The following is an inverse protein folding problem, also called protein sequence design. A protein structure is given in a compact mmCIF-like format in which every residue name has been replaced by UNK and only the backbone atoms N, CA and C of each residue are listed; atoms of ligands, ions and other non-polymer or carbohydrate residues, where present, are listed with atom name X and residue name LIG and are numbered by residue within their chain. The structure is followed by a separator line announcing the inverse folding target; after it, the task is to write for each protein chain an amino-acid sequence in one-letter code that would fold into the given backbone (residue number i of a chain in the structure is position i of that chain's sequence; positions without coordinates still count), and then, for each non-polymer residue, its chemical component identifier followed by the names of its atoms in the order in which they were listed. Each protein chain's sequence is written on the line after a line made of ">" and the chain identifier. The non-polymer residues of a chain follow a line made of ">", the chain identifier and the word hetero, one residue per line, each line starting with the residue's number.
data_IF_057442964753
#
_entry.id   IF_057442964753
#
_cell.length_a   1.000
_cell.length_b   1.000
_cell.length_c   1.000
_cell.angle_alpha   90.00
_cell.angle_beta   90.00
_cell.angle_gamma   90.00
#
_symmetry.space_group_name_H-M   'P 1'
#
loop_
_entity.id
_entity.type
_entity.pdbx_description
1 polymer ?
#
# COMPACT_ATOMS: atom_id res chain seq x y z
N UNK A 1 -19.87 -13.83 21.07
CA UNK A 1 -19.97 -12.67 20.70
C UNK A 1 -18.29 -11.95 20.86
N UNK A 2 -18.39 -12.21 19.84
CA UNK A 2 -16.48 -11.68 19.92
C UNK A 2 -17.07 -9.99 19.11
N UNK A 3 -16.60 -9.20 19.09
CA UNK A 3 -17.04 -8.19 19.40
C UNK A 3 -16.17 -7.32 17.66
N UNK A 4 -16.97 -6.82 17.08
CA UNK A 4 -16.49 -6.43 15.78
C UNK A 4 -15.98 -4.87 15.83
N UNK A 5 -15.42 -4.94 17.22
CA UNK A 5 -14.59 -3.57 16.64
C UNK A 5 -13.40 -3.23 16.07
N UNK A 6 -13.17 -2.66 15.41
CA UNK A 6 -12.54 -2.31 14.30
C UNK A 6 -11.47 -2.10 15.43
N UNK A 7 -10.12 -2.37 14.81
CA UNK A 7 -8.87 -2.48 15.48
C UNK A 7 -8.69 -0.63 16.25
N UNK A 8 -8.53 -0.49 17.28
CA UNK A 8 -8.15 0.88 17.63
C UNK A 8 -7.04 1.18 17.70
N UNK A 9 -6.57 2.05 16.25
CA UNK A 9 -5.25 2.81 16.28
C UNK A 9 -5.02 3.98 17.04
N UNK A 10 -4.03 4.21 17.46
CA UNK A 10 -4.26 5.61 18.40
C UNK A 10 -3.87 6.53 17.01
N UNK A 11 -4.02 7.47 17.58
CA UNK A 11 -3.60 8.67 16.68
C UNK A 11 -2.66 9.24 15.94
N UNK A 12 -1.57 8.86 16.90
CA UNK A 12 0.16 8.76 16.07
C UNK A 12 0.41 7.76 15.25
N UNK A 13 -0.46 6.77 15.27
CA UNK A 13 -0.15 5.56 14.62
C UNK A 13 -1.29 5.75 13.18
N UNK A 14 -2.46 6.39 13.56
CA UNK A 14 -3.02 6.79 12.13
C UNK A 14 -2.74 8.46 10.98
N UNK A 15 -1.94 8.50 12.35
CA UNK A 15 -0.81 10.18 11.83
C UNK A 15 0.35 9.96 10.67
N UNK A 16 1.29 8.53 11.05
CA UNK A 16 2.39 7.86 10.69
C UNK A 16 1.54 7.75 8.76
N UNK A 17 0.33 6.33 9.25
CA UNK A 17 -0.29 6.06 8.30
C UNK A 17 -0.65 7.24 7.40
N UNK A 18 -1.24 8.40 7.65
CA UNK A 18 -1.93 9.66 6.79
C UNK A 18 -0.39 10.16 6.03
N UNK A 19 0.68 10.16 6.57
CA UNK A 19 1.40 10.84 6.19
C UNK A 19 2.55 10.10 5.17
N UNK A 20 2.61 8.62 5.20
CA UNK A 20 3.09 7.58 4.51
C UNK A 20 2.20 7.42 3.26
N UNK A 21 0.54 7.62 3.63
CA UNK A 21 -0.22 7.25 2.48
C UNK A 21 -0.36 8.41 1.23
N UNK A 22 -0.20 10.05 2.12
CA UNK A 22 -0.25 10.77 1.37
C UNK A 22 1.62 10.97 0.24
N UNK A 23 2.38 10.81 0.84
CA UNK A 23 3.35 10.61 0.02
C UNK A 23 3.59 9.46 -0.75
N UNK A 24 3.20 8.55 -0.71
CA UNK A 24 2.70 7.27 -1.64
C UNK A 24 1.85 7.95 -2.60
N UNK A 25 0.95 8.12 -2.66
CA UNK A 25 -0.26 8.78 -3.72
C UNK A 25 0.27 10.02 -4.46
N UNK A 26 0.63 10.99 -3.80
CA UNK A 26 1.67 11.92 -4.95
C UNK A 26 2.75 11.22 -5.77
N UNK A 27 3.87 10.62 -4.74
CA UNK A 27 4.55 10.02 -5.95
C UNK A 27 3.82 8.60 -6.94
N UNK A 28 2.95 7.69 -6.61
CA UNK A 28 2.29 7.69 -7.59
C UNK A 28 1.53 7.84 -8.38
N UNK A 29 0.86 8.87 -8.29
CA UNK A 29 -0.05 9.64 -9.49
C UNK A 29 1.18 10.22 -10.59
N UNK A 30 2.40 10.25 -9.98
CA UNK A 30 3.37 11.21 -10.78
C UNK A 30 4.08 9.84 -12.15
N UNK A 31 3.58 8.78 -11.92
CA UNK A 31 4.02 7.50 -12.59
C UNK A 31 2.42 7.43 -13.59
N UNK A 32 1.66 7.46 -13.15
CA UNK A 32 0.26 7.72 -13.86
C UNK A 32 0.59 8.55 -14.98
N UNK A 33 0.26 9.67 -14.63
CA UNK A 33 0.83 10.90 -15.35
C UNK A 33 1.84 11.21 -16.57
N UNK A 34 2.88 10.16 -16.08
CA UNK A 34 4.00 10.03 -17.27
C UNK A 34 3.84 8.74 -18.23
N UNK A 35 2.90 8.06 -17.75
CA UNK A 35 1.97 6.97 -18.84
C UNK A 35 1.01 7.56 -19.66
N UNK A 36 0.18 8.58 -19.12
CA UNK A 36 -0.61 8.70 -19.76
C UNK A 36 -0.58 10.10 -21.22
N UNK A 37 0.48 11.02 -20.39
CA UNK A 37 1.03 12.42 -20.81
C UNK A 37 1.64 11.99 -22.46
N UNK A 38 2.19 10.84 -22.63
CA UNK A 38 3.38 10.65 -24.18
C UNK A 38 1.68 9.67 -25.30
N UNK A 39 0.91 10.01 -24.85
CA UNK A 39 0.36 9.48 -26.01
C UNK A 39 -0.19 7.87 -26.05
N UNK A 40 0.32 7.19 -24.48
CA UNK A 40 0.96 5.81 -25.03
C UNK A 40 0.48 5.07 -23.86
N UNK A 41 -0.84 4.04 -23.54
CA UNK A 41 -0.85 3.97 -21.96
C UNK A 41 -0.42 2.99 -21.50
N UNK A 42 0.84 2.86 -21.60
CA UNK A 42 1.85 1.91 -21.27
C UNK A 42 3.19 1.88 -20.53
N UNK A 43 2.82 1.74 -19.12
CA UNK A 43 3.93 1.99 -18.91
C UNK A 43 5.35 1.85 -19.21
N UNK A 44 6.75 2.10 -19.32
CA UNK A 44 7.85 1.30 -19.34
C UNK A 44 8.14 0.62 -18.28
N UNK A 45 8.83 -0.51 -18.59
CA UNK A 45 9.75 -1.50 -17.56
C UNK A 45 10.32 -0.68 -15.82
N UNK A 46 11.18 0.11 -16.48
CA UNK A 46 11.92 0.67 -15.29
C UNK A 46 10.58 1.65 -14.59
N UNK A 47 9.54 2.57 -15.24
CA UNK A 47 8.67 2.77 -14.09
C UNK A 47 7.99 1.96 -14.04
N UNK A 48 7.85 0.88 -14.63
CA UNK A 48 7.04 -0.35 -13.69
C UNK A 48 7.80 -0.87 -12.19
N UNK A 49 8.96 -1.17 -12.61
CA UNK A 49 10.07 -1.44 -11.61
C UNK A 49 10.34 -0.31 -10.21
N UNK A 50 10.00 0.64 -10.92
CA UNK A 50 9.85 2.32 -9.50
C UNK A 50 8.27 2.04 -8.83
N UNK A 51 7.61 1.80 -9.77
CA UNK A 51 6.78 1.74 -9.28
C UNK A 51 6.35 0.70 -8.31
N UNK A 52 6.48 -0.66 -8.26
CA UNK A 52 6.44 -1.09 -7.33
C UNK A 52 7.55 -1.42 -6.13
N UNK A 53 8.67 -0.61 -6.46
CA UNK A 53 9.87 -0.23 -5.28
C UNK A 53 8.45 0.61 -4.85
N UNK A 54 8.37 1.76 -4.75
CA UNK A 54 7.31 2.53 -4.25
C UNK A 54 6.30 1.68 -3.71
N UNK A 55 5.37 0.88 -3.77
CA UNK A 55 4.56 0.28 -3.01
C UNK A 55 5.27 -0.72 -1.88
N UNK A 56 6.25 -1.35 -1.88
CA UNK A 56 6.91 -1.67 -1.19
C UNK A 56 7.50 -1.12 -0.12
N UNK A 57 7.99 0.18 -0.48
CA UNK A 57 8.63 1.31 0.68
C UNK A 57 7.21 1.33 0.96
N UNK A 58 6.15 2.22 0.59
CA UNK A 58 5.05 2.22 1.13
C UNK A 58 4.18 1.09 2.25
N UNK A 59 4.32 -0.35 2.04
CA UNK A 59 3.80 -0.90 2.53
C UNK A 59 4.59 -1.81 3.72
N UNK A 60 6.17 -1.19 3.92
CA UNK A 60 7.03 -1.21 4.75
C UNK A 60 6.59 -0.20 5.89
N UNK A 61 6.32 1.18 5.28
CA UNK A 61 6.01 2.02 6.36
C UNK A 61 4.60 1.74 7.12
N UNK A 62 3.79 1.35 6.07
CA UNK A 62 2.23 1.14 6.51
C UNK A 62 2.20 0.15 8.05
N UNK A 63 2.97 -0.72 8.29
CA UNK A 63 3.21 -2.14 8.62
C UNK A 63 3.51 -1.61 9.59
N UNK A 64 4.86 -0.40 9.79
CA UNK A 64 5.63 -0.19 10.45
C UNK A 64 4.89 1.16 11.81
N UNK A 65 3.88 2.15 11.03
CA UNK A 65 3.03 2.24 11.48
C UNK A 65 2.02 1.92 12.47
N UNK A 66 1.70 0.81 11.85
CA UNK A 66 0.21 -0.25 12.29
C UNK A 66 1.08 -1.06 13.32
N UNK A 67 2.36 -1.45 13.64
CA UNK A 67 2.98 -2.01 14.32
C UNK A 67 3.32 -1.38 15.40
N UNK A 68 3.50 -0.33 15.58
CA UNK A 68 4.25 0.80 16.33
C UNK A 68 3.79 0.72 17.49
N UNK A 69 2.73 0.24 18.42
CA UNK A 69 2.02 -0.03 19.67
C UNK A 69 2.45 -1.29 20.52
N UNK A 70 3.00 -2.47 19.60
CA UNK A 70 2.85 -3.58 19.81
C UNK A 70 4.03 -3.94 20.96
N UNK A 71 3.89 -4.19 22.03
CA UNK A 71 5.11 -3.92 22.72
C UNK A 71 6.02 -5.60 22.74
N UNK A 72 5.42 -6.57 22.46
CA UNK A 72 5.84 -7.64 22.48
C UNK A 72 6.46 -8.03 20.95
N UNK A 73 7.59 -8.28 21.04
CA UNK A 73 8.59 -8.49 19.82
C UNK A 73 7.95 -9.06 18.60
N UNK A 74 8.00 -10.69 19.05
CA UNK A 74 7.22 -11.84 18.50
C UNK A 74 6.22 -11.75 17.96
N UNK A 75 5.06 -10.66 18.70
CA UNK A 75 3.91 -10.18 17.98
C UNK A 75 4.10 -8.96 16.91
N UNK A 76 4.82 -8.17 17.42
CA UNK A 76 5.23 -7.13 16.64
C UNK A 76 5.55 -7.61 14.97
N UNK A 77 6.85 -8.72 15.39
CA UNK A 77 6.81 -8.84 14.16
C UNK A 77 5.91 -9.88 13.14
N UNK A 78 4.89 -10.66 13.59
CA UNK A 78 3.81 -11.23 13.45
C UNK A 78 2.86 -9.99 12.69
N UNK A 79 2.71 -9.29 13.68
CA UNK A 79 1.43 -7.82 13.12
C UNK A 79 2.76 -7.56 11.95
N UNK A 80 3.69 -7.02 11.82
CA UNK A 80 4.51 -6.29 10.59
C UNK A 80 4.32 -7.32 9.26
N UNK A 81 4.68 -8.42 9.34
CA UNK A 81 4.64 -9.68 8.39
C UNK A 81 2.87 -9.18 7.78
N UNK A 82 2.17 -9.70 8.65
CA UNK A 82 0.85 -9.91 8.46
C UNK A 82 0.32 -8.75 7.39
N UNK A 83 0.07 -7.42 8.02
CA UNK A 83 -0.18 -6.07 7.60
C UNK A 83 0.41 -5.26 6.48
N UNK A 84 2.37 -6.14 6.28
CA UNK A 84 2.83 -5.66 5.00
C UNK A 84 2.24 -6.60 4.18
N UNK A 85 1.87 -7.88 4.27
CA UNK A 85 1.66 -8.63 2.77
C UNK A 85 0.23 -8.38 2.84
N UNK A 86 -0.65 -8.25 3.62
CA UNK A 86 -2.16 -7.61 3.45
C UNK A 86 -1.88 -6.15 2.77
N UNK A 87 -1.48 -5.16 2.73
CA UNK A 87 -1.18 -3.88 2.02
C UNK A 87 -0.61 -4.27 0.27
N UNK A 88 0.80 -5.08 0.19
CA UNK A 88 0.88 -5.63 -1.06
C UNK A 88 -0.44 -6.08 -1.71
N UNK A 89 -0.97 -7.38 -1.38
CA UNK A 89 -2.13 -7.66 -1.64
C UNK A 89 -3.48 -6.49 -2.17
N UNK A 90 -3.82 -5.76 -1.24
CA UNK A 90 -4.55 -4.66 -1.77
C UNK A 90 -4.25 -3.75 -3.06
N UNK A 91 -3.05 -3.15 -3.04
CA UNK A 91 -2.00 -2.59 -3.85
C UNK A 91 -2.44 -3.43 -5.33
N UNK A 92 -2.07 -4.51 -4.87
CA UNK A 92 -2.02 -5.58 -5.91
C UNK A 92 -3.84 -5.35 -6.66
N UNK A 93 -4.54 -6.02 -6.27
CA UNK A 93 -6.01 -5.96 -6.17
C UNK A 93 -6.66 -4.52 -6.96
N UNK A 94 -5.92 -3.49 -6.42
CA UNK A 94 -6.46 -2.19 -7.11
C UNK A 94 -6.16 -2.25 -8.41
N UNK A 95 -4.71 -2.65 -9.20
CA UNK A 95 -4.80 -3.11 -10.58
C UNK A 95 -5.55 -4.10 -11.51
N UNK A 96 -6.28 -5.17 -10.69
CA UNK A 96 -7.05 -6.28 -11.60
C UNK A 96 -8.25 -5.64 -11.53
N UNK A 97 -8.84 -5.02 -10.83
CA UNK A 97 -10.46 -3.99 -11.55
C UNK A 97 -10.59 -3.46 -12.11
N UNK A 98 -8.99 -3.00 -13.13
CA UNK A 98 -9.47 -2.42 -14.40
C UNK A 98 -9.09 -3.07 -15.87
N UNK A 99 -9.53 -4.59 -15.46
CA UNK A 99 -8.93 -5.81 -17.02
C UNK A 99 -10.43 -5.72 -16.77
N UNK A 100 -10.73 -5.20 -18.10
CA UNK A 100 -11.95 -5.67 -18.77
C UNK A 100 -11.80 -7.09 -18.81
N UNK A 101 -13.13 -7.96 -17.88
CA UNK A 101 -13.43 -8.99 -18.60
C UNK A 101 -13.48 -8.85 -20.13
N UNK A 102 -12.78 -10.30 -21.01
CA UNK A 102 -13.03 -10.59 -22.00
C UNK A 102 -13.59 -11.70 -22.25
N UNK A 103 -14.61 -11.23 -21.90
CA UNK A 103 -16.02 -12.44 -22.62
C UNK A 103 -15.52 -12.99 -23.57
N UNK A 104 -15.14 -14.13 -24.12
CA UNK A 104 -15.05 -15.44 -24.66
C UNK A 104 -16.19 -16.13 -25.05
#
# INVERSE_FOLDING_TARGET
>A
MAGNEAPKFSDEQMACLATATKEYLTTNAQFVLRATGKGTTIMSVDNTIAQRRLVEGYCKRWAACLSSNVKDDSLRETVLRGTFAGCLENEAKSDEEGQPSEDR
#
